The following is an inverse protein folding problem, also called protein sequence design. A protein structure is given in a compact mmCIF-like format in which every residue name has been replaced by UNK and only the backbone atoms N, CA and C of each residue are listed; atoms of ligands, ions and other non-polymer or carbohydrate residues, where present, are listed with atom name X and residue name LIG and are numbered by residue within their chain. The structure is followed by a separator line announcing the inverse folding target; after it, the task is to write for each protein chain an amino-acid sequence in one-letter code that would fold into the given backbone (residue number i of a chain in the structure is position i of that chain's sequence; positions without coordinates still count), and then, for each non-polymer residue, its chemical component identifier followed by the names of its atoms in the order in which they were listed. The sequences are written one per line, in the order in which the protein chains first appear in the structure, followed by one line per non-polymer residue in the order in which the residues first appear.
data_IF_233483201808
#
_entry.id   IF_233483201808
#
_cell.length_a   1.000
_cell.length_b   1.000
_cell.length_c   1.000
_cell.angle_alpha   90.00
_cell.angle_beta   90.00
_cell.angle_gamma   90.00
#
_symmetry.space_group_name_H-M   'P 1'
#
loop_
_entity.id
_entity.type
_entity.pdbx_description
1 polymer ?
#
# COMPACT_ATOMS: atom_id res chain seq x y z
N UNK A 1 -4.99 7.76 13.77
CA UNK A 1 -4.04 8.18 12.78
C UNK A 1 -3.95 7.43 11.65
N UNK A 2 -3.71 7.59 10.63
CA UNK A 2 -3.20 7.11 9.30
C UNK A 2 -1.53 6.36 10.10
N UNK A 3 -1.23 4.98 10.38
CA UNK A 3 0.10 4.47 10.43
C UNK A 3 0.68 4.77 9.78
N UNK A 4 2.52 4.76 9.83
CA UNK A 4 3.47 4.78 9.24
C UNK A 4 3.71 3.44 8.25
N UNK A 5 3.06 2.16 8.69
CA UNK A 5 3.43 1.30 7.73
C UNK A 5 2.33 1.71 6.43
N UNK A 6 1.06 1.94 6.62
CA UNK A 6 -0.05 2.43 5.42
C UNK A 6 0.66 3.08 4.74
N UNK A 7 1.19 4.41 5.09
CA UNK A 7 2.51 5.39 4.44
C UNK A 7 2.93 4.78 3.71
N UNK A 8 3.78 3.91 4.20
CA UNK A 8 5.06 2.88 3.55
C UNK A 8 4.59 2.24 2.46
N UNK A 9 3.35 1.24 2.61
CA UNK A 9 3.01 0.80 1.51
C UNK A 9 2.87 1.78 0.48
N UNK A 10 1.46 2.27 0.09
CA UNK A 10 1.44 3.52 -0.56
C UNK A 10 2.43 4.04 -1.24
N UNK A 11 3.57 4.26 -0.58
CA UNK A 11 4.79 4.48 -1.20
C UNK A 11 5.39 3.54 -2.05
N UNK A 12 5.59 2.39 -1.21
CA UNK A 12 5.70 0.94 -2.08
C UNK A 12 5.20 0.68 -3.39
N UNK A 13 4.22 0.88 -3.34
CA UNK A 13 3.21 -0.30 -4.24
C UNK A 13 3.04 1.17 -5.65
N UNK A 14 3.74 2.21 -5.43
CA UNK A 14 4.04 3.15 -6.37
C UNK A 14 5.76 3.09 -7.11
N UNK A 15 6.39 2.76 -6.07
CA UNK A 15 7.85 2.52 -6.08
C UNK A 15 8.31 0.93 -7.49
N UNK A 16 7.74 0.05 -6.58
CA UNK A 16 7.16 -1.30 -7.20
C UNK A 16 6.56 -1.34 -8.45
N UNK A 17 5.75 -1.08 -8.96
CA UNK A 17 4.73 -0.66 -9.96
C UNK A 17 5.72 -0.06 -11.40
N UNK A 18 7.07 0.99 -10.74
CA UNK A 18 7.67 1.66 -12.17
C UNK A 18 8.88 1.20 -12.35
N UNK A 19 9.35 0.52 -11.24
CA UNK A 19 10.74 -0.35 -11.21
C UNK A 19 10.06 -1.63 -12.03
N UNK A 20 9.44 -2.44 -11.97
CA UNK A 20 9.15 -3.07 -12.30
C UNK A 20 8.36 -2.90 -13.77
N UNK A 21 8.44 -1.49 -13.99
CA UNK A 21 7.98 -1.35 -15.71
C UNK A 21 6.09 -1.73 -15.90
N UNK A 22 5.52 -1.72 -14.52
CA UNK A 22 3.76 -1.88 -14.61
C UNK A 22 3.03 -0.85 -15.01
N UNK A 23 2.03 -1.07 -15.84
CA UNK A 23 1.15 0.22 -15.86
C UNK A 23 0.57 0.84 -14.66
N UNK A 24 0.43 2.01 -14.94
CA UNK A 24 -0.40 2.85 -13.71
C UNK A 24 -1.64 2.47 -13.30
N UNK A 25 -2.19 1.32 -13.96
CA UNK A 25 -2.91 0.62 -13.55
C UNK A 25 -3.25 -0.29 -11.83
N UNK A 26 -1.65 -0.34 -11.59
CA UNK A 26 -0.99 -1.20 -10.70
C UNK A 26 -1.54 -0.42 -9.10
N UNK A 27 -1.42 0.77 -9.19
CA UNK A 27 -1.50 1.86 -8.04
C UNK A 27 -2.97 1.84 -7.68
N UNK A 28 -3.78 2.12 -8.72
CA UNK A 28 -5.12 1.95 -9.10
C UNK A 28 -5.55 1.21 -8.06
N UNK A 29 -5.44 -0.48 -8.66
CA UNK A 29 -6.08 -1.45 -8.07
C UNK A 29 -5.18 -1.74 -6.46
N UNK A 30 -4.46 -1.10 -5.64
CA UNK A 30 -4.46 -1.03 -4.68
C UNK A 30 -5.50 -0.36 -4.08
N UNK A 31 -5.62 1.23 -5.01
CA UNK A 31 -6.50 2.39 -4.01
C UNK A 31 -8.28 1.48 -4.45
N UNK A 32 -8.44 0.61 -5.37
CA UNK A 32 -9.92 0.30 -5.88
C UNK A 32 -9.71 -0.41 -4.47
N UNK A 33 -8.64 -1.57 -3.95
CA UNK A 33 -8.83 -2.28 -3.28
C UNK A 33 -9.51 -1.45 -1.73
N UNK A 34 -8.81 -0.32 -1.42
CA UNK A 34 -9.06 0.25 -0.45
C UNK A 34 -10.37 0.52 -0.23
N UNK A 35 -10.84 1.27 -1.09
CA UNK A 35 -12.72 1.55 -1.37
C UNK A 35 -13.22 0.61 -1.24
N UNK A 36 -13.03 -1.17 -1.61
CA UNK A 36 -13.66 -2.20 -0.75
C UNK A 36 -13.73 -2.31 0.57
N UNK A 37 -12.24 -2.21 0.85
CA UNK A 37 -12.11 -2.17 2.43
C UNK A 37 -12.32 -1.69 3.52
N UNK A 38 -12.38 -0.51 3.07
CA UNK A 38 -13.47 1.05 3.63
C UNK A 38 -15.24 0.48 3.68
N UNK A 39 -15.62 -0.38 2.62
CA UNK A 39 -16.98 -0.91 2.07
C UNK A 39 -16.97 -1.96 3.48
N UNK A 40 -16.48 -2.86 3.33
CA UNK A 40 -16.29 -3.95 3.99
C UNK A 40 -16.53 -3.77 5.82
N UNK A 41 -15.38 -2.59 6.65
CA UNK A 41 -15.57 -2.03 7.79
C UNK A 41 -16.95 -1.48 8.01
N UNK A 42 -17.47 -0.69 6.75
CA UNK A 42 -18.92 -0.17 7.10
C UNK A 42 -19.78 -1.10 7.11
N UNK A 43 -19.73 -2.18 7.14
CA UNK A 43 -20.66 -3.63 6.78
C UNK A 43 -20.73 -3.95 8.55
N UNK A 44 -20.06 -3.71 9.43
CA UNK A 44 -19.33 -4.10 10.05
C UNK A 44 -19.37 -5.54 10.03
N UNK A 45 -18.13 -6.17 8.74
CA UNK A 45 -17.55 -7.63 8.60
C UNK A 45 -16.32 -7.65 8.95
N UNK A 46 -15.92 -8.48 10.15
CA UNK A 46 -14.76 -8.75 10.61
C UNK A 46 -13.37 -9.04 9.56
N UNK A 47 -12.16 -8.83 9.54
CA UNK A 47 -11.56 -8.61 9.21
C UNK A 47 -10.36 -8.94 9.65
N UNK A 48 -10.16 -10.59 10.16
CA UNK A 48 -9.29 -11.05 11.54
C UNK A 48 -7.25 -11.03 10.66
N UNK A 49 -7.05 -10.76 11.79
CA UNK A 49 -5.56 -10.39 11.43
C UNK A 49 -4.99 -9.05 10.82
N UNK A 50 -5.91 -8.09 10.20
CA UNK A 50 -6.14 -7.06 9.47
C UNK A 50 -4.22 -6.38 9.36
N UNK A 51 -3.98 -5.99 10.77
CA UNK A 51 -2.73 -5.33 11.48
C UNK A 51 -1.74 -5.93 10.66
N UNK A 52 -1.50 -7.33 11.31
CA UNK A 52 -0.76 -7.98 11.05
C UNK A 52 -0.25 -8.55 9.21
N UNK A 53 -1.41 -8.86 8.42
CA UNK A 53 -1.86 -8.66 6.92
C UNK A 53 -0.98 -7.14 6.92
N UNK A 54 -1.22 -6.04 6.83
CA UNK A 54 -0.99 -4.88 6.58
C UNK A 54 0.37 -4.62 6.93
N UNK A 55 1.44 -5.50 7.95
CA UNK A 55 2.34 -5.07 8.50
C UNK A 55 3.42 -6.04 7.48
N UNK A 56 3.16 -7.39 7.11
CA UNK A 56 3.28 -8.38 6.37
C UNK A 56 3.37 -7.97 4.75
N UNK A 57 2.28 -7.27 4.54
CA UNK A 57 2.17 -6.32 3.06
C UNK A 57 3.59 -5.52 3.00
N UNK A 58 3.87 -4.76 3.95
CA UNK A 58 4.88 -3.58 3.96
C UNK A 58 6.18 -4.02 3.98
N UNK A 59 6.73 -5.29 4.59
CA UNK A 59 7.37 -6.27 4.95
C UNK A 59 8.05 -6.93 3.35
N UNK A 60 7.43 -7.11 2.91
CA UNK A 60 7.33 -7.66 1.84
C UNK A 60 7.28 -6.99 0.39
N UNK A 61 6.77 -6.07 0.70
CA UNK A 61 6.86 -4.60 -1.18
C UNK A 61 8.22 -4.31 -0.15
N UNK A 62 8.77 -3.87 0.99
CA UNK A 62 10.51 -3.25 1.39
C UNK A 62 11.30 -4.68 0.27
N UNK A 63 11.17 -5.91 0.84
CA UNK A 63 11.55 -6.87 0.31
C UNK A 63 12.18 -7.06 -0.96
N UNK A 64 11.10 -6.88 -1.67
CA UNK A 64 10.35 -6.58 -3.15
C UNK A 64 11.60 -5.42 -3.78
N UNK A 65 11.26 -4.46 -3.42
CA UNK A 65 12.40 -3.51 -3.54
C UNK A 65 14.28 -3.60 -3.42
N UNK A 66 14.32 -4.04 -1.89
CA UNK A 66 15.74 -4.31 -1.35
C UNK A 66 16.50 -4.87 -2.24
N UNK A 67 15.59 -5.85 -2.24
CA UNK A 67 16.02 -7.20 -3.13
C UNK A 67 16.64 -7.04 -4.90
N UNK A 68 16.39 -5.99 -4.74
CA UNK A 68 16.53 -5.49 -6.38
C UNK A 68 17.11 -6.26 -7.49
N UNK A 69 15.89 -7.58 -7.89
CA UNK A 69 15.62 -8.07 -8.51
C UNK A 69 14.27 -8.54 -9.66
N UNK A 70 14.06 -8.23 -10.90
CA UNK A 70 13.16 -8.44 -11.86
C UNK A 70 11.68 -8.88 -10.89
N UNK A 71 11.03 -8.31 -11.29
CA UNK A 71 9.32 -9.05 -10.49
C UNK A 71 9.06 -9.90 -11.77
N UNK A 72 8.90 -11.04 -12.07
CA UNK A 72 8.57 -11.91 -13.08
C UNK A 72 7.21 -12.35 -13.09
N UNK A 73 6.07 -12.25 -12.23
CA UNK A 73 5.21 -12.31 -12.43
C UNK A 73 3.79 -10.95 -11.89
N UNK A 74 3.86 -10.07 -13.04
CA UNK A 74 3.17 -8.87 -12.95
C UNK A 74 1.74 -9.12 -12.46
N UNK A 75 1.41 -9.63 -13.09
CA UNK A 75 -0.35 -10.08 -12.74
C UNK A 75 -0.56 -11.16 -10.96
N UNK A 76 0.17 -11.45 -10.78
CA UNK A 76 -0.08 -11.61 -9.14
C UNK A 76 0.37 -10.46 -8.53
N UNK A 77 1.54 -9.29 -8.78
CA UNK A 77 1.20 -8.13 -7.76
C UNK A 77 -0.02 -7.34 -8.74
N UNK A 78 -0.23 -7.71 -9.79
CA UNK A 78 -1.46 -7.00 -9.60
C UNK A 78 -3.15 -7.38 -8.40
N UNK A 79 -2.71 -8.76 -8.08
CA UNK A 79 -3.80 -9.13 -7.62
C UNK A 79 -3.24 -8.98 -6.21
N UNK A 80 -2.60 -8.79 -5.61
CA UNK A 80 -1.85 -8.46 -4.69
C UNK A 80 -2.03 -7.20 -4.16
N UNK A 81 -1.82 -6.15 -5.13
CA UNK A 81 -2.36 -4.92 -4.45
C UNK A 81 -3.60 -4.56 -4.21
N UNK A 82 -4.43 -5.62 -4.98
CA UNK A 82 -6.60 -5.19 -4.76
C UNK A 82 -6.07 -5.98 -3.42
N UNK A 83 -5.84 -6.93 -2.96
CA UNK A 83 -6.28 -7.96 -1.70
C UNK A 83 -5.60 -7.15 -0.46
N UNK A 84 -4.06 -6.62 -0.72
CA UNK A 84 -3.87 -5.90 0.41
C UNK A 84 -4.24 -4.45 0.16
N UNK A 85 -5.03 -3.62 -0.64
CA UNK A 85 -5.68 -2.71 -0.86
C UNK A 85 -6.92 -3.03 0.17
N UNK A 86 -7.64 -3.75 0.11
CA UNK A 86 -8.77 -4.44 0.89
C UNK A 86 -8.63 -4.22 2.61
N UNK A 87 -7.18 -5.23 2.58
CA UNK A 87 -6.95 -4.86 4.69
C UNK A 87 -6.61 -3.65 4.84
N UNK A 88 -5.71 -2.86 4.18
CA UNK A 88 -5.28 -1.28 4.40
C UNK A 88 -6.49 -0.49 4.50
N UNK A 89 -7.54 -0.67 3.59
CA UNK A 89 -8.74 -0.02 3.42
C UNK A 89 -9.38 -0.16 4.41
N UNK A 90 -9.45 -1.13 5.07
CA UNK A 90 -10.82 -2.05 5.94
C UNK A 90 -10.37 -1.08 7.50
N UNK A 91 -8.67 -0.52 7.60
CA UNK A 91 -8.29 0.09 8.77
C UNK A 91 -8.04 1.45 8.64
N UNK A 92 -8.62 1.71 7.43
CA UNK A 92 -8.97 3.25 7.12
C UNK A 92 -10.52 3.66 7.23
N UNK A 93 -11.61 2.83 7.45
CA UNK A 93 -12.69 2.87 7.13
C UNK A 93 -13.16 2.90 9.36
N UNK A 94 -12.34 2.27 9.91
CA UNK A 94 -12.28 2.38 11.77
C UNK A 94 -12.38 3.99 12.41
N UNK A 95 -11.63 4.68 11.79
CA UNK A 95 -11.80 6.65 11.50
C UNK A 95 -13.18 6.88 11.43
N UNK A 96 -14.06 6.37 10.52
CA UNK A 96 -15.11 7.11 9.86
C UNK A 96 -16.20 6.33 10.17
N UNK A 97 -16.31 5.12 11.13
CA UNK A 97 -17.78 4.52 12.21
C UNK A 97 -18.47 5.22 12.54
N UNK A 98 -20.06 5.47 12.41
CA UNK A 98 -20.55 6.41 13.09
C UNK A 98 -20.49 7.99 12.58
N UNK A 99 -20.30 7.88 10.73
CA UNK A 99 -20.29 9.24 10.34
C UNK A 99 -21.53 9.24 9.92
N UNK A 100 -22.07 10.79 9.40
CA UNK A 100 -23.57 10.88 8.81
C UNK A 100 -23.08 10.74 6.77
N UNK A 101 -23.47 10.64 6.08
CA UNK A 101 -23.26 10.31 4.64
C UNK A 101 -22.72 11.00 4.09
N UNK A 102 -22.75 12.51 4.41
CA UNK A 102 -22.16 13.22 3.18
C UNK A 102 -20.36 13.53 3.18
N UNK A 103 -19.84 13.67 4.98
CA UNK A 103 -18.91 13.66 5.10
C UNK A 103 -18.25 11.64 4.69
N UNK A 104 -18.59 11.14 4.66
CA UNK A 104 -18.40 9.65 3.77
C UNK A 104 -17.79 9.78 2.75
N UNK A 105 -18.84 10.52 1.72
CA UNK A 105 -18.19 10.62 0.36
C UNK A 105 -16.98 11.47 -0.28
N UNK A 106 -17.10 12.66 0.87
CA UNK A 106 -16.09 13.72 0.99
C UNK A 106 -14.94 12.69 1.32
N UNK A 107 -14.93 12.00 2.37
CA UNK A 107 -13.98 11.17 2.93
C UNK A 107 -12.94 10.04 1.62
N UNK A 108 -13.78 9.51 1.33
CA UNK A 108 -14.05 8.21 -0.24
C UNK A 108 -12.79 8.80 -0.99
N UNK A 109 -13.47 9.93 -1.37
CA UNK A 109 -12.85 11.05 -2.46
C UNK A 109 -11.54 11.41 -1.87
N UNK A 110 -11.08 11.98 -0.92
CA UNK A 110 -10.17 12.48 -0.02
C UNK A 110 -8.71 11.58 -0.03
N UNK A 111 -9.48 10.17 0.25
CA UNK A 111 -8.73 8.87 0.30
C UNK A 111 -7.90 8.81 -0.78
N UNK A 112 -9.14 7.97 -1.54
CA UNK A 112 -8.18 7.94 -3.11
C UNK A 112 -7.78 8.59 -4.06
N UNK A 113 -7.65 9.97 -3.84
CA UNK A 113 -6.96 11.69 -3.97
C UNK A 113 -5.94 11.02 -3.66
N UNK A 114 -5.77 10.99 -1.98
CA UNK A 114 -4.08 11.21 -1.18
C UNK A 114 -3.18 10.11 -1.64
N UNK A 115 -3.99 8.83 -1.70
CA UNK A 115 -3.41 7.68 -2.29
C UNK A 115 -3.20 7.78 -3.31
N UNK A 116 -3.85 7.61 -4.48
CA UNK A 116 -3.50 7.72 -5.59
C UNK A 116 -2.16 9.26 -5.68
N UNK A 117 -2.03 10.16 -5.29
CA UNK A 117 -1.00 11.06 -5.63
C UNK A 117 0.18 10.84 -4.77
N UNK A 118 0.44 10.20 -3.71
CA UNK A 118 1.50 9.32 -3.16
C UNK A 118 2.19 8.37 -3.98
N UNK A 119 1.42 7.24 -4.36
CA UNK A 119 1.20 6.35 -5.33
C UNK A 119 1.98 6.90 -7.13
N UNK A 120 1.15 7.78 -7.28
CA UNK A 120 1.71 8.34 -8.65
C UNK A 120 2.83 9.26 -8.58
N UNK A 121 2.89 9.86 -7.31
CA UNK A 121 4.09 11.08 -7.23
C UNK A 121 5.46 9.99 -6.77
N UNK A 122 5.19 8.89 -6.58
CA UNK A 122 6.87 7.90 -6.47
C UNK A 122 6.92 6.96 -7.34
N UNK A 123 5.67 6.97 -8.55
CA UNK A 123 6.30 6.35 -9.82
C UNK A 123 6.89 6.91 -10.46
N UNK A 124 6.21 8.64 -10.94
CA UNK A 124 7.07 8.89 -12.02
C UNK A 124 8.09 9.98 -11.31
N UNK A 125 8.56 9.85 -9.54
CA UNK A 125 9.85 9.83 -9.99
C UNK A 125 10.75 9.09 -9.98
N UNK A 126 10.38 7.83 -9.81
CA UNK A 126 11.53 6.90 -10.55
C UNK A 126 11.46 6.75 -12.17
N UNK A 127 10.17 7.07 -12.80
CA UNK A 127 10.20 7.42 -13.95
C UNK A 127 11.18 8.09 -14.52
N UNK A 128 10.73 9.47 -14.05
CA UNK A 128 11.59 10.88 -14.53
C UNK A 128 13.44 10.56 -13.99
N UNK A 129 13.95 9.95 -13.31
CA UNK A 129 14.88 9.12 -13.22
C UNK A 129 15.19 7.94 -13.59
N UNK A 130 15.00 7.78 -14.52
CA UNK A 130 15.49 6.19 -15.27
C UNK A 130 15.57 5.30 -13.92
N UNK A 131 15.11 5.40 -12.91
CA UNK A 131 16.04 4.13 -12.04
C UNK A 131 15.37 2.78 -12.30
N UNK A 132 16.25 1.76 -12.97
CA UNK A 132 15.85 0.53 -12.87
C UNK A 132 15.87 -0.14 -11.30
N UNK A 133 15.56 -1.13 -11.58
CA UNK A 133 15.08 -2.37 -10.20
C UNK A 133 16.24 -2.51 -9.55
N UNK A 134 17.76 -2.50 -10.22
CA UNK A 134 19.11 -3.31 -9.42
C UNK A 134 19.35 -1.67 -8.74
N UNK A 135 18.99 -0.37 -9.26
CA UNK A 135 19.48 0.91 -8.89
C UNK A 135 19.48 1.08 -7.25
N UNK A 136 20.65 1.51 -6.74
CA UNK A 136 20.74 2.15 -5.30
C UNK A 136 19.15 2.32 -4.93
N UNK A 137 18.92 3.13 -5.58
CA UNK A 137 17.89 4.65 -4.85
C UNK A 137 16.28 3.70 -4.51
N UNK A 138 15.96 3.10 -5.66
CA UNK A 138 15.02 2.27 -5.17
C UNK A 138 14.90 0.92 -4.30
N UNK A 139 16.02 0.37 -4.20
CA UNK A 139 16.25 -0.61 -3.08
C UNK A 139 16.93 0.06 -1.73
N UNK A 140 17.32 1.69 -1.35
CA UNK A 140 17.25 2.14 -0.13
C UNK A 140 15.91 2.05 0.51
N UNK A 141 14.99 2.65 -0.59
CA UNK A 141 13.70 3.40 0.00
C UNK A 141 13.18 1.85 0.37
N UNK A 142 13.48 0.91 -0.37
CA UNK A 142 13.03 -0.92 -0.12
C UNK A 142 13.57 -1.24 1.53
N UNK A 143 14.60 -1.09 1.50
CA UNK A 143 15.33 -1.61 2.78
C UNK A 143 14.64 -0.36 4.30
N UNK A 144 14.20 1.09 3.64
CA UNK A 144 13.61 1.66 4.97
C UNK A 144 12.00 1.20 5.10
N UNK A 145 11.14 0.62 4.27
CA UNK A 145 9.82 0.34 3.77
C UNK A 145 10.08 -1.34 4.48
N UNK A 146 11.58 -2.00 4.26
CA UNK A 146 10.97 -3.13 4.99
C UNK A 146 11.41 -3.19 6.25
N UNK A 147 12.28 -2.42 6.92
CA UNK A 147 12.45 -1.62 8.81
C UNK A 147 11.02 -1.43 8.83
N UNK A 148 10.25 -0.31 8.32
CA UNK A 148 9.17 -0.26 9.09
C UNK A 148 8.47 -1.54 9.06
N UNK A 149 7.79 -2.52 7.91
CA UNK A 149 7.45 -3.47 7.98
C UNK A 149 7.85 -4.63 9.16
N UNK A 150 9.04 -5.01 9.45
CA UNK A 150 9.65 -5.59 10.82
C UNK A 150 9.35 -4.78 11.87
N UNK A 151 9.33 -3.48 11.99
CA UNK A 151 8.96 -3.04 13.37
C UNK A 151 7.33 -3.22 13.08
N UNK A 152 6.29 -3.17 12.72
CA UNK A 152 4.99 -2.91 12.52
C UNK A 152 4.62 -4.41 12.90
N UNK A 153 5.43 -5.83 12.47
CA UNK A 153 5.18 -7.22 12.22
C UNK A 153 5.61 -7.76 13.61
N UNK A 154 7.09 -7.06 14.53
CA UNK A 154 7.50 -7.59 15.38
C UNK A 154 6.59 -7.04 16.66
N UNK A 155 6.10 -5.60 16.83
CA UNK A 155 5.19 -5.04 17.50
C UNK A 155 3.85 -5.85 17.75
N UNK A 156 3.36 -6.48 16.68
CA UNK A 156 1.89 -7.27 17.02
C UNK A 156 2.51 -8.91 17.01
N UNK A 157 3.76 -9.35 17.51
CA UNK A 157 4.34 -10.63 17.84
C UNK A 157 4.79 -10.62 18.95
N UNK A 158 5.46 -9.42 19.92
CA UNK A 158 5.99 -9.47 20.76
C UNK A 158 5.31 -8.09 22.13
N UNK A 159 4.34 -7.71 21.01
CA UNK A 159 3.61 -6.78 22.76
C UNK A 159 2.30 -7.53 22.64
#
# INVERSE_FOLDING_TARGET
MIGLDHLAFIVAAGLIAAVAGMSLFAPFLFVAGSLIGVGLHLMLLDLPAAEIIIAASVLAGGWLLARGRAVENQILVFALFLVVGVFHGYAFGEAIVGSEETPLIAYLAGLAAIQSAIALGAYFLVQSRGWAIEAMQPRLAGAVILGVGVTFLAGHLVG
#
